data_IF_146834030836
#
_entry.id   IF_146834030836
#
_cell.length_a   1.000
_cell.length_b   1.000
_cell.length_c   1.000
_cell.angle_alpha   90.00
_cell.angle_beta   90.00
_cell.angle_gamma   90.00
#
_symmetry.space_group_name_H-M   'P 1'
#
loop_
_entity.id
_entity.type
_entity.pdbx_description
1 polymer ?
#
# COMPACT_ATOMS: atom_id res chain seq x y z
N UNK A 1 7.30 5.29 5.14
CA UNK A 1 6.85 4.22 4.48
C UNK A 1 6.53 3.43 5.37
N UNK A 2 4.91 2.55 5.12
CA UNK A 2 4.40 1.46 6.06
C UNK A 2 3.74 0.03 5.08
N UNK A 3 3.89 -0.78 5.77
CA UNK A 3 3.38 -2.15 5.09
C UNK A 3 2.16 -2.40 6.31
N UNK A 4 1.75 -1.80 7.23
CA UNK A 4 0.17 -2.24 7.81
C UNK A 4 -0.41 -1.06 8.39
N UNK A 5 -1.45 -0.33 8.75
CA UNK A 5 -2.17 0.89 9.40
C UNK A 5 -1.74 0.17 11.05
N UNK A 6 -1.27 0.82 11.98
CA UNK A 6 -1.65 0.49 13.92
C UNK A 6 -3.05 1.29 13.37
N UNK A 7 -2.55 2.52 14.02
CA UNK A 7 -4.10 3.38 14.26
C UNK A 7 -3.58 5.06 13.47
N UNK A 8 -4.57 4.97 12.42
CA UNK A 8 -5.31 6.19 11.74
C UNK A 8 -5.37 7.37 12.26
N UNK A 9 -4.75 7.58 13.56
CA UNK A 9 -4.59 9.13 14.20
C UNK A 9 -3.29 9.70 14.11
N UNK A 10 -1.96 8.54 14.20
CA UNK A 10 -0.89 8.54 13.91
C UNK A 10 -0.60 9.12 13.06
N UNK A 11 -1.51 9.50 11.48
CA UNK A 11 -1.23 9.44 10.47
C UNK A 11 -2.09 11.36 9.94
N UNK A 12 -3.25 11.18 11.10
CA UNK A 12 -3.96 13.09 10.99
C UNK A 12 -3.37 13.70 10.85
N UNK A 13 -3.88 14.58 9.60
CA UNK A 13 -2.91 15.68 9.54
C UNK A 13 -2.13 15.88 7.92
N UNK A 14 -2.37 14.24 7.45
CA UNK A 14 -0.99 14.11 6.67
C UNK A 14 -1.71 14.12 5.65
N UNK A 15 -0.90 14.15 4.19
CA UNK A 15 -1.16 13.44 3.14
C UNK A 15 -0.75 12.12 3.10
N UNK A 16 -1.85 10.75 2.97
CA UNK A 16 -1.77 10.02 2.93
C UNK A 16 -1.84 9.20 1.60
N UNK A 17 -0.68 8.68 0.26
CA UNK A 17 -0.57 7.30 -0.57
C UNK A 17 -0.66 6.46 -0.42
N UNK A 18 -2.31 5.94 -0.42
CA UNK A 18 -2.21 4.05 -0.08
C UNK A 18 -2.01 3.56 -1.55
N UNK A 19 -1.15 2.58 -1.76
CA UNK A 19 -0.75 1.78 -2.80
C UNK A 19 -1.54 0.27 -2.45
N UNK A 20 -3.03 -0.07 -3.41
CA UNK A 20 -3.59 -0.95 -3.25
C UNK A 20 -5.00 -0.77 -3.12
N UNK A 21 -5.41 -2.00 -3.66
CA UNK A 21 -7.53 -1.76 -3.49
C UNK A 21 -7.51 -3.16 -3.02
N UNK A 22 -7.25 -3.85 -1.82
CA UNK A 22 -7.73 -4.97 -1.23
C UNK A 22 -8.47 -4.45 -0.22
N UNK A 23 -9.24 -5.63 1.07
CA UNK A 23 -9.71 -5.18 2.20
C UNK A 23 -8.94 -4.12 3.22
N UNK A 24 -7.63 -4.91 3.25
CA UNK A 24 -6.82 -3.94 4.25
C UNK A 24 -6.49 -2.30 3.69
N UNK A 25 -6.32 -2.64 2.53
CA UNK A 25 -5.97 -1.46 1.49
C UNK A 25 -7.51 -0.02 2.20
N UNK A 26 -8.65 -0.50 1.65
CA UNK A 26 -10.12 0.31 1.86
C UNK A 26 -9.97 0.41 3.42
N UNK A 27 -10.04 -0.66 4.36
CA UNK A 27 -10.17 -0.35 5.95
C UNK A 27 -9.38 0.46 6.13
N UNK A 28 -8.14 1.04 5.73
CA UNK A 28 -7.49 2.22 6.02
C UNK A 28 -7.79 3.12 5.44
N UNK A 29 -7.95 2.88 3.59
CA UNK A 29 -8.15 4.20 3.10
C UNK A 29 -9.54 5.14 4.04
N UNK A 30 -10.21 3.84 4.23
CA UNK A 30 -11.85 4.70 5.55
C UNK A 30 -11.48 5.15 6.20
N UNK A 31 -10.54 4.70 7.64
CA UNK A 31 -10.55 4.96 8.71
C UNK A 31 -9.26 6.47 8.52
N UNK A 32 -8.57 6.59 7.71
CA UNK A 32 -7.82 8.01 7.33
C UNK A 32 -8.29 8.87 6.86
N UNK A 33 -9.37 8.77 5.45
CA UNK A 33 -10.27 9.78 5.31
C UNK A 33 -11.33 10.34 6.37
N UNK A 34 -11.10 10.04 7.52
CA UNK A 34 -12.01 10.20 9.01
C UNK A 34 -11.06 11.10 9.80
N UNK A 35 -9.81 10.77 9.64
CA UNK A 35 -8.85 11.76 10.38
C UNK A 35 -9.48 13.19 10.28
N UNK A 36 -8.44 13.71 11.27
CA UNK A 36 -9.27 15.49 10.57
C UNK A 36 -8.02 16.14 9.91
N UNK A 37 -8.42 16.96 8.66
CA UNK A 37 -7.13 17.86 8.00
C UNK A 37 -6.19 16.85 7.17
N UNK A 38 -6.45 15.37 6.76
CA UNK A 38 -5.80 14.27 6.27
C UNK A 38 -6.41 14.02 4.79
N UNK A 39 -5.72 14.56 4.14
CA UNK A 39 -6.01 14.21 2.14
C UNK A 39 -5.39 12.67 1.99
N UNK A 40 -6.67 11.34 1.57
CA UNK A 40 -5.96 10.07 1.46
C UNK A 40 -6.29 10.30 -0.07
N UNK A 41 -4.95 9.57 -1.00
CA UNK A 41 -5.09 9.27 -2.13
C UNK A 41 -4.74 7.44 -2.31
N UNK A 42 -5.49 6.93 -3.16
CA UNK A 42 -5.94 5.39 -2.81
C UNK A 42 -5.10 5.63 -4.68
N UNK A 43 -4.04 4.50 -4.91
CA UNK A 43 -3.51 3.98 -6.25
C UNK A 43 -3.82 2.62 -6.26
N UNK A 44 -4.24 2.33 -7.70
CA UNK A 44 -4.44 0.71 -7.88
C UNK A 44 -4.38 0.61 -9.55
N UNK A 45 -3.10 -0.22 -9.85
CA UNK A 45 -2.97 -0.82 -10.93
C UNK A 45 -3.96 -1.71 -11.53
N UNK A 46 -5.16 -1.38 -10.92
CA UNK A 46 -6.25 -2.30 -11.64
C UNK A 46 -7.41 -1.41 -12.27
N UNK A 47 -8.30 -1.99 -13.17
CA UNK A 47 -9.28 -0.60 -13.86
C UNK A 47 -10.61 -1.06 -12.62
N UNK A 48 -10.15 -1.27 -11.88
CA UNK A 48 -11.69 -1.48 -10.77
C UNK A 48 -11.69 -2.51 -9.53
N UNK A 49 -12.87 -2.19 -8.93
CA UNK A 49 -13.14 -3.05 -7.77
C UNK A 49 -12.94 -4.49 -8.20
N UNK A 50 -12.28 -5.00 -8.02
CA UNK A 50 -12.26 -6.88 -8.37
C UNK A 50 -12.44 -7.65 -7.09
N UNK A 51 -11.74 -7.35 -5.99
CA UNK A 51 -11.78 -8.00 -4.81
C UNK A 51 -12.54 -7.29 -3.42
N UNK A 52 -12.86 -7.54 -2.67
CA UNK A 52 -12.97 -7.58 -1.42
C UNK A 52 -14.13 -7.72 -0.52
N UNK A 53 -14.50 -6.93 0.61
CA UNK A 53 -16.20 -6.88 1.35
C UNK A 53 -16.95 -6.20 0.61
N UNK A 54 -18.45 -6.22 0.32
CA UNK A 54 -18.83 -5.15 0.07
C UNK A 54 -19.07 -4.31 0.85
N UNK A 55 -19.45 -4.68 1.40
CA UNK A 55 -19.91 -3.20 2.52
C UNK A 55 -18.08 -2.06 2.55
N UNK A 56 -17.21 -2.58 2.54
CA UNK A 56 -15.78 -2.05 1.81
C UNK A 56 -16.06 -0.80 0.93
N UNK A 57 -16.36 -1.91 0.17
CA UNK A 57 -16.57 -1.18 -1.56
C UNK A 57 -17.71 0.43 -1.67
N UNK A 58 -18.66 -0.18 -0.99
CA UNK A 58 -19.76 0.86 -0.79
C UNK A 58 -19.19 1.79 -0.25
N UNK A 59 -18.20 1.90 0.93
CA UNK A 59 -18.05 2.83 1.80
C UNK A 59 -17.31 3.76 1.19
N UNK A 60 -16.44 2.61 0.50
CA UNK A 60 -15.53 3.81 -0.55
C UNK A 60 -15.76 4.63 -1.62
N UNK A 61 -17.32 4.07 -2.09
CA UNK A 61 -17.83 4.55 -3.08
C UNK A 61 -18.47 5.77 -2.32
N UNK A 62 -19.36 5.87 -1.45
CA UNK A 62 -19.62 6.93 -0.47
C UNK A 62 -18.69 7.99 0.05
N UNK A 63 -17.53 7.80 0.39
CA UNK A 63 -16.18 8.32 0.58
C UNK A 63 -15.84 9.28 -0.61
N UNK A 64 -15.79 8.85 -1.76
CA UNK A 64 -15.53 9.16 -2.97
C UNK A 64 -16.20 10.18 -3.73
N UNK A 65 -18.17 9.89 -3.61
CA UNK A 65 -18.98 10.59 -4.05
C UNK A 65 -18.76 11.59 -3.05
N UNK A 66 -18.26 11.74 -1.55
CA UNK A 66 -18.11 12.82 -0.79
C UNK A 66 -16.91 13.90 -0.62
N UNK A 67 -15.86 13.69 -2.03
CA UNK A 67 -14.64 14.15 -2.26
C UNK A 67 -14.01 13.65 -0.59
N UNK A 68 -14.09 12.74 0.02
CA UNK A 68 -13.37 12.10 1.81
C UNK A 68 -11.78 11.71 1.24
N UNK A 69 -11.75 11.27 0.38
CA UNK A 69 -10.28 10.87 -0.33
C UNK A 69 -10.52 10.70 -1.94
N UNK A 70 -9.68 10.49 -2.72
CA UNK A 70 -9.28 10.01 -4.65
C UNK A 70 -9.26 8.70 -4.57
N UNK A 71 -9.25 8.28 -5.36
CA UNK A 71 -9.29 6.66 -6.35
C UNK A 71 -8.70 6.71 -7.35
N UNK A 72 -7.42 6.20 -7.94
CA UNK A 72 -6.97 6.31 -9.18
C UNK A 72 -6.53 4.96 -9.67
N UNK A 73 -7.52 4.68 -10.44
CA UNK A 73 -7.22 3.30 -11.37
C UNK A 73 -6.10 2.93 -12.47
N UNK A 74 -5.65 1.99 -12.84
CA UNK A 74 -4.88 1.72 -13.79
C UNK A 74 -3.29 2.62 -13.45
N UNK A 75 -3.07 3.35 -12.03
CA UNK A 75 -1.76 3.55 -11.80
C UNK A 75 -0.74 2.67 -10.58
N UNK A 76 0.65 2.80 -11.17
CA UNK A 76 1.28 2.12 -10.53
C UNK A 76 2.42 3.45 -9.83
N UNK A 77 2.80 3.19 -8.59
CA UNK A 77 4.37 3.74 -8.10
C UNK A 77 5.71 3.63 -8.53
N UNK A 78 5.95 3.92 -9.36
CA UNK A 78 7.05 3.67 -10.14
C UNK A 78 8.84 4.78 -9.03
N UNK A 79 8.37 5.06 -8.82
CA UNK A 79 9.29 5.48 -7.36
C UNK A 79 8.89 6.64 -6.89
N UNK A 80 9.69 6.57 -5.16
CA UNK A 80 9.99 7.31 -4.42
C UNK A 80 11.07 8.54 -4.67
N UNK A 81 10.74 9.35 -4.14
CA UNK A 81 12.15 10.73 -3.64
C UNK A 81 11.43 11.38 -2.55
N UNK A 82 13.10 10.95 -1.45
CA UNK A 82 12.42 12.26 -0.60
C UNK A 82 13.74 13.89 -0.97
N UNK A 83 12.73 15.23 -0.88
CA UNK A 83 13.98 16.05 -1.01
C UNK A 83 15.13 16.24 -0.13
N UNK A 84 16.40 16.97 0.01
CA UNK A 84 17.47 17.62 1.19
C UNK A 84 16.72 17.73 2.31
N UNK A 85 14.67 19.07 2.32
CA UNK A 85 14.57 19.19 3.07
C UNK A 85 13.71 18.14 3.71
N UNK A 86 13.45 16.75 3.31
CA UNK A 86 12.76 15.77 3.75
C UNK A 86 11.54 15.60 3.18
N UNK A 87 10.67 16.87 2.14
CA UNK A 87 9.56 16.20 1.32
C UNK A 87 9.12 15.06 0.77
N UNK A 88 8.87 14.59 0.97
CA UNK A 88 8.36 13.25 0.16
C UNK A 88 7.16 12.77 -1.36
N UNK A 89 7.72 12.82 -2.24
CA UNK A 89 7.35 12.46 -3.24
C UNK A 89 6.91 11.23 -4.17
N UNK A 90 5.79 10.74 -4.76
CA UNK A 90 5.70 9.72 -5.35
C UNK A 90 5.88 10.21 -6.61
N UNK A 91 6.14 9.13 -7.73
CA UNK A 91 6.07 9.16 -8.94
C UNK A 91 5.07 8.53 -9.35
N UNK A 92 3.71 8.78 -9.68
CA UNK A 92 2.65 7.80 -10.53
C UNK A 92 2.53 7.58 -11.70
N UNK A 93 2.57 6.30 -12.38
CA UNK A 93 3.26 6.49 -13.69
C UNK A 93 1.25 5.24 -13.65
N UNK A 94 0.97 5.89 -15.10
CA UNK A 94 -0.76 5.87 -16.17
C UNK A 94 -0.39 5.71 -17.18
N UNK A 95 -1.64 5.31 -17.91
CA UNK A 95 -1.74 5.36 -19.77
C UNK A 95 -1.51 6.80 -19.83
N UNK A 96 -1.94 7.66 -19.22
CA UNK A 96 -1.71 9.20 -19.52
C UNK A 96 -0.84 9.41 -19.15
N UNK A 97 0.32 9.05 -18.74
CA UNK A 97 2.00 9.04 -18.44
C UNK A 97 2.50 9.35 -16.94
N UNK A 98 3.60 9.66 -16.63
CA UNK A 98 4.21 9.68 -15.34
C UNK A 98 4.11 11.25 -14.75
N UNK A 99 3.55 11.25 -13.23
CA UNK A 99 3.44 12.62 -12.44
C UNK A 99 3.83 12.45 -11.08
N UNK A 100 4.71 13.60 -10.73
CA UNK A 100 4.82 13.67 -9.43
C UNK A 100 3.28 14.03 -8.19
N UNK A 101 3.46 12.99 -7.61
CA UNK A 101 2.52 13.26 -5.97
C UNK A 101 3.02 13.56 -5.17
N UNK A 102 3.18 14.92 -4.20
CA UNK A 102 3.95 15.14 -3.19
C UNK A 102 2.74 14.21 -2.14
N UNK A 103 3.43 13.53 -1.26
CA UNK A 103 2.90 13.02 0.04
C UNK A 103 3.96 12.63 1.43
N UNK A 104 3.20 12.71 2.37
CA UNK A 104 3.62 12.81 3.82
C UNK A 104 3.87 11.30 4.18
N UNK A 105 3.21 10.82 3.52
CA UNK A 105 3.43 9.01 4.15
C UNK A 105 2.71 8.10 3.08
N UNK A 106 3.11 7.20 2.85
CA UNK A 106 2.71 5.64 1.84
C UNK A 106 2.84 4.90 2.90
N UNK A 107 1.37 4.22 2.56
CA UNK A 107 0.92 2.63 2.77
C UNK A 107 0.79 1.83 1.36
N UNK A 108 1.82 1.00 1.98
CA UNK A 108 2.14 -0.22 0.62
C UNK A 108 0.98 -1.38 1.09
N UNK A 109 -0.45 -1.67 0.93
CA UNK A 109 -1.22 -2.13 0.95
C UNK A 109 -1.44 -3.32 -0.58
N UNK A 110 -0.81 -4.22 -0.80
CA UNK A 110 -0.79 -5.34 -1.81
C UNK A 110 -1.17 -6.35 -1.51
N UNK A 111 -1.29 -6.51 -0.62
CA UNK A 111 -0.85 -8.06 0.25
C UNK A 111 0.42 -9.09 0.67
N UNK A 112 0.57 -9.89 1.03
CA UNK A 112 1.48 -10.66 1.78
C UNK A 112 1.70 -11.38 0.49
N UNK A 113 3.04 -11.85 0.27
CA UNK A 113 3.50 -13.12 0.02
C UNK A 113 4.13 -13.92 1.25
N UNK A 114 3.73 -15.53 0.93
CA UNK A 114 3.68 -16.37 2.08
C UNK A 114 5.50 -16.37 1.82
N UNK A 115 6.16 -16.82 3.15
CA UNK A 115 7.68 -17.26 3.01
C UNK A 115 7.45 -18.96 3.33
N UNK A 116 7.72 -19.25 1.70
CA UNK A 116 7.16 -20.62 1.39
C UNK A 116 9.13 -21.60 1.59
N UNK A 117 9.80 -20.67 1.38
CA UNK A 117 10.89 -21.61 1.74
C UNK A 117 11.15 -22.22 3.00
N UNK A 118 10.80 -21.04 3.99
CA UNK A 118 10.92 -21.32 5.29
C UNK A 118 9.91 -22.30 5.67
N UNK A 119 8.56 -21.76 5.39
CA UNK A 119 7.35 -22.86 5.34
C UNK A 119 7.63 -24.21 4.87
N UNK A 120 8.31 -24.70 3.62
CA UNK A 120 8.69 -25.91 3.57
C UNK A 120 9.75 -26.70 4.35
N UNK A 121 10.98 -25.99 4.38
CA UNK A 121 11.79 -25.90 5.89
C UNK A 121 11.14 -26.77 6.99
N UNK A 122 10.52 -25.74 7.46
CA UNK A 122 9.46 -26.02 8.69
C UNK A 122 8.21 -27.50 8.68
N UNK A 123 8.07 -28.52 7.25
CA UNK A 123 7.62 -29.52 6.91
C UNK A 123 6.20 -29.43 6.52
N UNK A 124 6.07 -27.51 6.66
CA UNK A 124 4.41 -27.60 6.07
C UNK A 124 4.36 -27.55 4.57
N UNK A 125 3.32 -27.77 3.38
CA UNK A 125 2.95 -28.19 2.43
C UNK A 125 2.10 -27.23 2.41
N UNK A 126 1.86 -26.56 0.96
CA UNK A 126 1.20 -26.35 -0.16
C UNK A 126 -0.09 -27.11 -0.26
N UNK A 127 -1.51 -26.84 -0.10
CA UNK A 127 -2.77 -27.60 -0.74
C UNK A 127 -2.76 -27.48 -2.32
N UNK A 128 -2.42 -26.30 -2.67
CA UNK A 128 -1.90 -26.18 -4.00
C UNK A 128 -0.71 -25.48 -4.29
N UNK A 129 -0.08 -25.76 -5.08
CA UNK A 129 1.13 -24.96 -5.38
C UNK A 129 1.03 -23.53 -5.44
N UNK A 130 1.66 -22.84 -4.67
CA UNK A 130 2.28 -21.26 -4.90
C UNK A 130 2.18 -20.61 -6.27
N UNK A 131 1.40 -19.93 -6.83
CA UNK A 131 2.11 -19.21 -8.14
C UNK A 131 3.62 -18.48 -8.21
N UNK A 132 4.43 -18.98 -8.46
CA UNK A 132 5.91 -18.05 -7.97
C UNK A 132 6.44 -16.93 -8.14
N UNK A 133 6.32 -16.34 -6.92
CA UNK A 133 6.25 -14.80 -6.55
C UNK A 133 6.89 -14.71 -5.35
N UNK A 134 8.06 -15.98 -4.87
CA UNK A 134 8.67 -16.16 -3.54
C UNK A 134 9.47 -16.89 -4.55
N UNK A 135 10.53 -15.73 -5.59
CA UNK A 135 11.38 -16.21 -5.86
C UNK A 135 12.88 -15.83 -4.90
N UNK A 136 13.93 -16.79 -4.59
CA UNK A 136 14.69 -17.04 -3.51
C UNK A 136 15.29 -15.41 -3.24
N UNK A 137 15.48 -14.23 -4.51
CA UNK A 137 16.22 -13.38 -4.21
C UNK A 137 15.00 -12.26 -3.64
N UNK A 138 13.48 -12.41 -3.78
CA UNK A 138 12.66 -11.56 -2.83
C UNK A 138 13.12 -10.95 -1.95
N UNK A 139 13.77 -11.26 -1.00
CA UNK A 139 14.27 -11.25 0.50
C UNK A 139 15.25 -10.84 1.29
N UNK A 140 16.05 -10.17 0.04
CA UNK A 140 17.36 -9.23 0.71
C UNK A 140 16.95 -8.13 1.28
N UNK A 141 16.28 -8.16 2.33
CA UNK A 141 16.64 -7.61 3.53
C UNK A 141 18.09 -7.67 4.40
N UNK A 142 19.10 -6.62 3.81
CA UNK A 142 20.33 -6.71 4.44
C UNK A 142 20.31 -6.27 5.70
N UNK A 143 20.20 -7.54 6.99
CA UNK A 143 20.28 -6.64 8.33
C UNK A 143 21.19 -6.45 8.86
N UNK A 144 21.76 -5.73 9.26
CA UNK A 144 23.01 -4.80 9.24
C UNK A 144 23.96 -5.96 10.59
N UNK A 145 24.82 -6.38 10.20
CA UNK A 145 25.82 -6.72 10.99
C UNK A 145 25.42 -6.25 12.57
N UNK A 146 24.98 -6.57 13.50
CA UNK A 146 24.71 -6.55 15.10
C UNK A 146 26.32 -5.79 15.63
N UNK A 147 26.72 -5.22 16.15
CA UNK A 147 28.41 -4.54 16.74
C UNK A 147 28.78 -6.24 17.28
N UNK A 148 30.15 -6.44 17.19
CA UNK A 148 30.90 -7.98 17.80
C UNK A 148 30.98 -7.73 19.04
N UNK A 149 31.08 -8.92 19.87
CA UNK A 149 30.79 -8.78 21.22
C UNK A 149 32.23 -7.88 22.45
#
# INVERSE_FOLDING_TARGET
>A
MYYHLADARSLAGQRVLIVGLGDVAMEAAIALSRQPATEVTVVYRGGGFRRGKTRNIEEMRRLLAASRLSLRFETDVSALAADPRGALAATLASPSGAEAHPCDAVLVLIGSIPPWSALRAAGVRPTVEPSDRSAPGDVEGTTPAGPPP
#
